data_IF_499484079316
#
_entry.id   IF_499484079316
#
_cell.length_a   1.000
_cell.length_b   1.000
_cell.length_c   1.000
_cell.angle_alpha   90.00
_cell.angle_beta   90.00
_cell.angle_gamma   90.00
#
_symmetry.space_group_name_H-M   'P 1'
#
loop_
_entity.id
_entity.type
_entity.pdbx_description
1 polymer ?
#
# COMPACT_ATOMS: atom_id res chain seq x y z
N UNK A 1 -134.05 -26.47 -30.84
CA UNK A 1 -135.40 -26.13 -31.07
C UNK A 1 -136.08 -26.76 -32.11
N UNK A 2 -136.99 -27.30 -31.88
CA UNK A 2 -138.01 -28.28 -32.32
C UNK A 2 -137.79 -28.30 -33.84
N UNK A 3 -137.69 -30.02 -33.87
CA UNK A 3 -138.31 -30.17 -35.98
C UNK A 3 -139.54 -31.04 -35.51
N UNK A 4 -140.55 -29.94 -35.50
CA UNK A 4 -142.07 -30.32 -36.05
C UNK A 4 -142.09 -30.52 -37.45
N UNK A 5 -142.41 -31.65 -38.52
CA UNK A 5 -143.53 -31.53 -39.04
C UNK A 5 -143.63 -32.69 -40.01
N UNK A 6 -144.29 -33.57 -40.36
CA UNK A 6 -145.77 -33.22 -40.68
C UNK A 6 -146.33 -34.67 -41.32
N UNK A 7 -147.39 -35.36 -40.56
CA UNK A 7 -148.73 -36.00 -41.42
C UNK A 7 -149.08 -35.53 -42.71
N UNK A 8 -148.93 -36.63 -43.78
CA UNK A 8 -150.14 -36.16 -44.66
C UNK A 8 -151.05 -37.26 -45.19
N UNK A 9 -152.67 -37.24 -44.93
CA UNK A 9 -153.59 -37.88 -45.14
C UNK A 9 -153.84 -38.76 -45.85
N UNK A 10 -154.13 -39.86 -45.79
CA UNK A 10 -154.63 -40.98 -46.62
C UNK A 10 -155.82 -40.89 -47.06
N UNK A 11 -156.20 -39.83 -47.96
CA UNK A 11 -157.92 -39.76 -48.07
C UNK A 11 -158.27 -40.15 -49.54
N UNK A 12 -157.44 -40.90 -50.41
CA UNK A 12 -157.65 -41.02 -51.96
C UNK A 12 -158.20 -42.55 -51.68
N UNK A 13 -158.11 -43.33 -50.94
CA UNK A 13 -158.30 -44.96 -50.75
C UNK A 13 -160.19 -45.00 -50.66
N UNK A 14 -160.64 -44.10 -49.76
CA UNK A 14 -162.25 -44.56 -49.40
C UNK A 14 -163.33 -43.34 -50.30
N UNK A 15 -163.01 -43.00 -51.67
CA UNK A 15 -163.65 -42.45 -52.34
C UNK A 15 -164.07 -43.60 -53.82
N UNK A 16 -163.00 -44.62 -53.75
CA UNK A 16 -163.05 -45.56 -54.86
C UNK A 16 -164.01 -46.81 -54.75
N UNK A 17 -164.20 -46.91 -53.72
CA UNK A 17 -165.34 -48.07 -53.24
C UNK A 17 -167.19 -47.95 -53.02
N UNK A 18 -167.20 -46.61 -53.10
CA UNK A 18 -168.57 -46.43 -54.15
C UNK A 18 -169.47 -46.46 -55.15
N UNK A 19 -167.98 -46.14 -56.31
CA UNK A 19 -168.82 -45.69 -57.37
C UNK A 19 -169.24 -46.97 -58.30
N UNK A 20 -169.00 -48.28 -57.90
CA UNK A 20 -169.10 -49.67 -58.74
C UNK A 20 -170.76 -50.19 -58.58
N UNK A 21 -170.77 -50.10 -57.39
CA UNK A 21 -172.77 -50.46 -57.63
C UNK A 21 -173.49 -49.27 -57.73
N UNK A 22 -174.02 -49.95 -59.26
CA UNK A 22 -175.11 -49.17 -59.86
C UNK A 22 -175.41 -50.19 -60.92
N UNK A 23 -174.63 -50.81 -61.70
CA UNK A 23 -174.97 -51.18 -63.49
C UNK A 23 -175.49 -52.80 -63.26
N UNK A 24 -176.69 -52.65 -63.59
CA UNK A 24 -177.28 -53.72 -64.60
C UNK A 24 -178.41 -54.62 -63.31
N UNK A 25 -179.37 -53.88 -63.23
CA UNK A 25 -180.73 -55.03 -62.91
C UNK A 25 -181.31 -54.65 -64.76
N UNK A 26 -181.48 -55.75 -65.17
CA UNK A 26 -182.47 -55.92 -66.48
C UNK A 26 -183.83 -56.60 -66.16
N UNK A 27 -185.12 -55.59 -66.00
CA UNK A 27 -185.85 -56.03 -65.43
C UNK A 27 -186.54 -57.30 -66.50
N UNK A 28 -187.01 -58.34 -66.17
CA UNK A 28 -187.58 -59.46 -66.38
C UNK A 28 -188.85 -59.08 -67.09
N UNK A 29 -189.81 -58.19 -66.58
CA UNK A 29 -191.33 -57.89 -67.15
C UNK A 29 -191.15 -57.20 -68.33
N UNK A 30 -189.85 -56.38 -68.77
CA UNK A 30 -190.25 -55.62 -70.00
C UNK A 30 -190.32 -56.65 -71.09
N UNK A 31 -189.45 -57.79 -71.12
CA UNK A 31 -190.06 -58.72 -72.20
C UNK A 31 -191.58 -59.66 -72.17
N UNK A 32 -192.24 -59.38 -71.22
CA UNK A 32 -193.43 -60.29 -70.59
C UNK A 32 -194.70 -58.85 -71.51
N UNK A 33 -194.26 -57.96 -71.38
CA UNK A 33 -195.21 -56.69 -71.66
C UNK A 33 -194.79 -56.47 -73.04
N UNK A 34 -193.77 -56.34 -73.79
CA UNK A 34 -193.35 -56.52 -75.32
C UNK A 34 -194.05 -57.73 -75.77
N UNK A 35 -193.91 -58.97 -75.83
CA UNK A 35 -194.30 -60.12 -76.24
C UNK A 35 -195.98 -60.05 -75.96
N UNK A 36 -196.88 -59.25 -74.89
CA UNK A 36 -198.08 -59.07 -74.89
C UNK A 36 -198.49 -58.22 -75.55
N UNK A 37 -198.33 -57.06 -76.19
CA UNK A 37 -198.15 -55.71 -76.62
C UNK A 37 -197.90 -56.16 -78.21
N UNK A 38 -196.92 -57.30 -78.68
CA UNK A 38 -197.32 -57.67 -79.85
C UNK A 38 -198.27 -58.70 -79.85
N UNK A 39 -198.68 -59.65 -79.07
CA UNK A 39 -200.12 -59.98 -79.29
C UNK A 39 -201.56 -59.88 -79.57
N UNK A 40 -201.95 -58.41 -79.18
CA UNK A 40 -203.06 -57.79 -79.30
C UNK A 40 -203.20 -57.13 -81.14
N UNK A 41 -201.58 -56.72 -81.84
CA UNK A 41 -201.66 -55.96 -82.84
C UNK A 41 -202.15 -56.93 -83.75
N UNK A 42 -202.97 -56.52 -84.63
CA UNK A 42 -202.79 -57.22 -86.21
C UNK A 42 -201.24 -57.24 -86.98
N UNK A 43 -201.54 -58.12 -87.86
CA UNK A 43 -199.54 -58.92 -88.37
C UNK A 43 -199.00 -57.41 -88.96
N UNK A 44 -199.78 -56.76 -89.27
CA UNK A 44 -199.01 -55.48 -90.20
C UNK A 44 -198.89 -54.21 -88.84
N UNK A 45 -199.37 -54.36 -87.84
CA UNK A 45 -199.22 -53.74 -86.68
C UNK A 45 -197.64 -53.99 -85.71
N UNK A 46 -197.75 -55.54 -85.83
CA UNK A 46 -196.75 -55.73 -84.82
C UNK A 46 -195.49 -55.72 -85.46
N UNK A 47 -195.13 -55.08 -86.80
CA UNK A 47 -193.88 -55.26 -87.63
C UNK A 47 -193.70 -54.14 -87.38
N UNK A 48 -194.52 -53.28 -87.24
CA UNK A 48 -193.65 -51.32 -87.05
C UNK A 48 -193.70 -51.08 -85.24
N UNK A 49 -193.95 -52.22 -84.26
CA UNK A 49 -193.79 -52.33 -83.34
C UNK A 49 -192.34 -52.68 -82.76
N UNK A 50 -191.87 -53.77 -83.55
CA UNK A 50 -190.53 -54.43 -83.48
C UNK A 50 -189.76 -53.63 -84.45
N UNK A 51 -189.78 -52.77 -85.02
CA UNK A 51 -189.05 -51.90 -86.18
C UNK A 51 -188.51 -50.30 -85.08
N UNK A 52 -189.80 -50.06 -84.65
CA UNK A 52 -189.55 -48.82 -83.67
C UNK A 52 -188.29 -49.23 -82.14
N UNK A 53 -188.50 -50.72 -82.13
CA UNK A 53 -188.00 -51.10 -80.77
C UNK A 53 -186.36 -51.17 -81.22
N UNK A 54 -186.10 -52.15 -82.10
CA UNK A 54 -184.83 -52.17 -83.20
C UNK A 54 -183.99 -50.89 -83.01
N UNK A 55 -184.94 -49.83 -83.52
CA UNK A 55 -184.56 -48.61 -83.52
C UNK A 55 -183.87 -47.94 -82.99
N UNK A 56 -184.81 -48.07 -81.45
CA UNK A 56 -184.35 -47.76 -80.07
C UNK A 56 -183.03 -48.14 -79.78
N UNK A 57 -183.21 -49.67 -79.44
CA UNK A 57 -182.46 -50.10 -79.23
C UNK A 57 -180.95 -49.93 -79.86
N UNK A 58 -180.79 -49.83 -81.75
CA UNK A 58 -179.99 -49.43 -82.16
C UNK A 58 -179.50 -48.13 -81.97
N UNK A 59 -180.38 -46.76 -81.69
CA UNK A 59 -179.79 -46.02 -81.29
C UNK A 59 -179.50 -45.71 -79.82
N UNK A 60 -179.54 -46.63 -78.61
CA UNK A 60 -178.96 -46.73 -77.74
C UNK A 60 -177.72 -47.44 -77.70
N UNK A 61 -177.61 -48.27 -78.21
CA UNK A 61 -176.41 -48.76 -78.62
C UNK A 61 -175.68 -47.40 -79.44
N UNK A 62 -175.70 -46.76 -80.29
CA UNK A 62 -175.15 -45.97 -80.82
C UNK A 62 -174.84 -44.92 -80.22
N UNK A 63 -176.06 -44.88 -79.55
CA UNK A 63 -175.02 -43.55 -78.23
C UNK A 63 -174.25 -44.26 -77.16
N UNK A 64 -174.53 -45.26 -76.54
CA UNK A 64 -173.51 -45.67 -75.36
C UNK A 64 -172.16 -46.25 -76.24
N UNK A 65 -171.94 -46.49 -77.69
CA UNK A 65 -170.50 -46.89 -78.39
C UNK A 65 -170.02 -44.97 -78.26
N UNK A 66 -170.51 -44.06 -78.22
CA UNK A 66 -169.97 -42.56 -78.51
C UNK A 66 -169.67 -42.14 -77.16
N UNK A 67 -170.19 -42.51 -75.99
CA UNK A 67 -170.12 -42.84 -74.59
C UNK A 67 -168.90 -42.92 -74.90
N UNK A 68 -168.87 -44.70 -74.64
CA UNK A 68 -167.89 -45.73 -74.47
C UNK A 68 -166.10 -44.93 -75.05
N UNK A 69 -166.58 -44.29 -76.72
CA UNK A 69 -165.45 -43.74 -76.96
C UNK A 69 -164.86 -42.49 -76.45
N UNK A 70 -165.99 -41.38 -75.93
CA UNK A 70 -165.86 -40.30 -75.52
C UNK A 70 -164.92 -40.50 -74.26
N UNK A 71 -165.44 -40.99 -73.15
CA UNK A 71 -164.72 -41.83 -72.13
C UNK A 71 -163.31 -42.32 -72.48
N UNK A 72 -162.95 -43.00 -73.37
CA UNK A 72 -161.56 -43.76 -73.76
C UNK A 72 -160.84 -42.17 -74.59
N UNK A 73 -161.14 -41.69 -75.04
CA UNK A 73 -160.38 -40.31 -75.26
C UNK A 73 -160.19 -39.39 -74.15
N UNK A 74 -161.11 -39.62 -73.10
CA UNK A 74 -160.65 -38.56 -72.29
C UNK A 74 -160.09 -39.70 -71.44
N UNK A 75 -159.93 -40.91 -70.72
CA UNK A 75 -159.18 -41.52 -70.44
C UNK A 75 -157.73 -41.29 -70.92
N UNK A 76 -157.59 -41.82 -72.40
CA UNK A 76 -155.93 -41.02 -72.83
C UNK A 76 -155.71 -39.85 -72.62
N UNK A 77 -157.11 -38.86 -72.56
CA UNK A 77 -156.16 -37.74 -72.05
C UNK A 77 -155.72 -37.32 -71.04
N UNK A 78 -156.15 -37.57 -69.52
CA UNK A 78 -156.08 -37.83 -68.00
C UNK A 78 -154.33 -38.71 -68.54
N UNK A 79 -154.62 -40.04 -69.30
CA UNK A 79 -153.09 -40.62 -69.29
C UNK A 79 -151.74 -39.42 -69.63
N UNK A 80 -152.22 -38.85 -70.39
CA UNK A 80 -151.69 -37.72 -71.38
C UNK A 80 -150.84 -36.95 -70.15
N UNK A 81 -152.03 -36.18 -69.65
CA UNK A 81 -152.01 -35.09 -68.50
C UNK A 81 -151.33 -35.81 -67.37
N UNK A 82 -151.38 -37.14 -66.81
CA UNK A 82 -150.77 -37.43 -65.63
C UNK A 82 -149.29 -37.45 -65.94
N UNK A 83 -149.21 -37.73 -67.14
CA UNK A 83 -147.12 -38.23 -67.92
C UNK A 83 -147.04 -37.04 -67.55
N UNK A 84 -147.38 -35.62 -67.99
CA UNK A 84 -146.95 -34.55 -68.70
C UNK A 84 -146.62 -33.88 -66.98
N UNK A 85 -147.50 -34.04 -66.09
CA UNK A 85 -147.72 -33.75 -64.80
C UNK A 85 -146.54 -34.32 -63.62
N UNK A 86 -146.19 -36.00 -64.23
CA UNK A 86 -145.24 -36.58 -63.59
C UNK A 86 -144.03 -36.09 -64.31
N UNK A 87 -143.70 -35.41 -65.49
CA UNK A 87 -142.31 -35.18 -65.92
C UNK A 87 -142.44 -33.83 -65.48
N UNK A 88 -143.19 -32.57 -65.59
CA UNK A 88 -142.83 -31.66 -65.06
C UNK A 88 -142.59 -31.39 -63.70
N UNK A 89 -143.05 -32.23 -62.56
CA UNK A 89 -143.08 -33.09 -61.31
C UNK A 89 -141.33 -33.49 -61.38
N UNK A 90 -140.82 -34.54 -62.31
CA UNK A 90 -139.18 -34.82 -62.56
C UNK A 90 -138.71 -33.58 -62.43
N UNK A 91 -138.78 -33.05 -63.60
CA UNK A 91 -138.01 -31.77 -63.69
C UNK A 91 -137.71 -30.68 -62.46
N UNK A 92 -138.60 -29.94 -61.58
CA UNK A 92 -138.78 -30.01 -60.87
C UNK A 92 -138.18 -30.33 -59.60
N UNK A 93 -137.67 -31.30 -59.58
CA UNK A 93 -137.21 -31.59 -58.49
C UNK A 93 -135.87 -32.29 -59.14
N UNK A 94 -135.37 -32.05 -60.07
CA UNK A 94 -133.88 -31.95 -60.62
C UNK A 94 -133.99 -30.70 -60.30
N UNK A 95 -134.41 -29.90 -61.01
CA UNK A 95 -134.31 -28.15 -60.60
C UNK A 95 -133.90 -28.28 -58.87
N UNK A 96 -134.61 -28.48 -58.47
CA UNK A 96 -134.89 -28.36 -56.86
C UNK A 96 -133.04 -28.53 -56.26
N UNK A 97 -132.95 -30.43 -56.29
CA UNK A 97 -132.12 -30.83 -55.92
C UNK A 97 -130.50 -30.16 -56.92
N UNK A 98 -130.80 -29.77 -58.14
CA UNK A 98 -129.39 -28.80 -58.22
C UNK A 98 -129.44 -27.82 -57.81
N UNK A 99 -130.48 -26.77 -57.06
CA UNK A 99 -130.53 -25.33 -56.58
C UNK A 99 -129.71 -25.74 -54.92
N UNK A 100 -130.77 -27.00 -54.60
CA UNK A 100 -129.84 -27.60 -52.96
C UNK A 100 -128.35 -27.76 -52.88
N UNK A 101 -127.77 -28.25 -53.83
CA UNK A 101 -126.53 -28.78 -54.56
C UNK A 101 -125.61 -27.23 -54.26
N UNK A 102 -126.28 -25.97 -55.49
CA UNK A 102 -125.28 -24.64 -55.63
C UNK A 102 -125.58 -24.15 -54.39
N UNK A 103 -126.96 -23.98 -53.70
CA UNK A 103 -127.14 -23.43 -52.13
C UNK A 103 -126.22 -24.17 -51.43
N UNK A 104 -125.65 -25.23 -51.29
CA UNK A 104 -124.86 -26.07 -50.31
C UNK A 104 -123.63 -25.61 -50.92
N UNK A 105 -123.10 -25.49 -51.65
CA UNK A 105 -121.88 -24.74 -52.05
C UNK A 105 -121.69 -23.71 -51.75
N UNK A 106 -122.46 -22.53 -51.71
CA UNK A 106 -122.21 -20.90 -51.66
C UNK A 106 -122.03 -20.98 -50.04
N UNK A 107 -122.96 -21.92 -49.38
CA UNK A 107 -122.80 -21.82 -48.07
C UNK A 107 -121.70 -22.38 -47.59
N UNK A 108 -121.23 -23.72 -47.87
CA UNK A 108 -119.57 -23.66 -48.12
C UNK A 108 -118.88 -22.72 -48.56
N UNK A 109 -118.99 -22.28 -49.57
CA UNK A 109 -117.83 -21.08 -49.99
C UNK A 109 -118.00 -19.65 -48.87
N UNK A 110 -119.29 -19.42 -48.61
CA UNK A 110 -119.17 -18.28 -47.58
C UNK A 110 -118.31 -18.60 -46.37
N UNK A 111 -118.55 -19.68 -45.65
CA UNK A 111 -118.25 -20.52 -44.31
C UNK A 111 -116.31 -20.26 -44.86
N UNK A 112 -115.76 -20.68 -46.07
CA UNK A 112 -114.61 -20.78 -46.50
C UNK A 112 -113.69 -19.47 -46.39
N UNK A 113 -114.88 -18.37 -46.68
CA UNK A 113 -114.28 -17.42 -46.46
C UNK A 113 -114.46 -16.61 -45.54
N UNK A 114 -115.15 -16.76 -44.75
CA UNK A 114 -115.52 -16.29 -43.39
C UNK A 114 -114.15 -16.81 -42.24
N UNK A 115 -114.01 -18.06 -42.74
CA UNK A 115 -112.94 -18.47 -41.98
C UNK A 115 -111.20 -17.75 -42.44
N UNK A 116 -111.39 -18.26 -44.01
CA UNK A 116 -109.76 -17.07 -44.43
C UNK A 116 -109.74 -16.31 -43.93
N UNK A 117 -110.99 -15.38 -44.29
CA UNK A 117 -110.71 -14.10 -43.54
C UNK A 117 -110.28 -13.40 -42.07
N UNK A 118 -111.17 -14.37 -41.00
CA UNK A 118 -110.57 -14.47 -39.55
C UNK A 118 -108.92 -14.54 -39.16
N UNK A 119 -108.83 -15.86 -40.33
CA UNK A 119 -107.35 -15.94 -40.44
C UNK A 119 -106.21 -15.15 -40.67
N UNK A 120 -106.82 -14.53 -41.44
CA UNK A 120 -105.52 -13.40 -42.35
C UNK A 120 -105.80 -12.49 -41.51
N UNK A 121 -107.02 -11.96 -40.68
CA UNK A 121 -107.18 -10.36 -39.73
C UNK A 121 -105.94 -11.18 -38.66
N UNK A 122 -106.04 -12.65 -38.26
CA UNK A 122 -105.27 -12.54 -37.34
C UNK A 122 -103.88 -13.06 -37.44
N UNK A 123 -103.59 -13.54 -39.04
CA UNK A 123 -102.22 -13.07 -39.57
C UNK A 123 -101.58 -11.80 -38.89
N UNK A 124 -102.47 -10.94 -39.70
CA UNK A 124 -101.97 -9.58 -40.16
C UNK A 124 -101.75 -8.84 -38.50
N UNK A 125 -102.75 -9.18 -37.80
CA UNK A 125 -102.60 -8.87 -36.52
C UNK A 125 -100.98 -8.99 -35.49
N UNK A 126 -101.09 -10.88 -36.14
CA UNK A 126 -99.54 -11.38 -35.28
C UNK A 126 -98.61 -10.97 -35.68
N UNK A 127 -98.30 -10.17 -37.36
CA UNK A 127 -97.55 -9.49 -38.21
C UNK A 127 -97.26 -8.09 -37.57
N UNK A 128 -98.76 -7.27 -36.72
CA UNK A 128 -98.11 -5.96 -36.40
C UNK A 128 -97.70 -5.74 -35.34
N UNK A 129 -98.07 -7.20 -34.43
CA UNK A 129 -97.80 -7.50 -32.98
C UNK A 129 -95.81 -7.88 -32.98
N UNK A 130 -95.73 -8.75 -33.91
CA UNK A 130 -94.46 -9.07 -34.16
C UNK A 130 -93.28 -7.73 -34.50
N UNK A 131 -94.16 -6.90 -35.91
CA UNK A 131 -92.90 -5.98 -35.66
C UNK A 131 -92.81 -4.83 -34.79
N UNK A 132 -94.05 -4.71 -34.06
CA UNK A 132 -93.83 -3.57 -32.70
C UNK A 132 -92.90 -3.80 -31.70
N UNK A 133 -93.16 -5.79 -31.60
CA UNK A 133 -91.99 -5.93 -31.00
C UNK A 133 -90.60 -6.06 -31.41
N UNK A 134 -90.03 -5.82 -32.50
CA UNK A 134 -88.93 -6.00 -32.99
C UNK A 134 -88.52 -4.12 -32.92
N UNK A 135 -89.40 -3.52 -33.55
CA UNK A 135 -89.19 -2.27 -33.05
C UNK A 135 -88.88 -1.60 -32.05
N UNK A 136 -89.47 -2.17 -30.81
CA UNK A 136 -89.16 -1.91 -29.12
C UNK A 136 -88.34 -2.67 -28.71
N UNK A 137 -87.61 -3.87 -29.57
CA UNK A 137 -86.65 -4.68 -29.17
C UNK A 137 -84.82 -3.50 -29.74
N UNK A 138 -85.22 -3.32 -31.00
CA UNK A 138 -84.33 -2.39 -31.31
C UNK A 138 -84.42 -0.94 -30.88
N UNK A 139 -84.73 -0.81 -30.67
CA UNK A 139 -85.63 0.97 -29.77
C UNK A 139 -84.40 0.47 -28.60
N UNK A 140 -84.38 -0.45 -27.45
CA UNK A 140 -84.01 -0.78 -26.35
C UNK A 140 -82.66 -1.20 -26.52
N UNK A 141 -81.81 -1.89 -27.73
CA UNK A 141 -80.85 -2.14 -28.24
C UNK A 141 -79.92 -1.11 -28.00
N UNK A 142 -80.45 0.08 -29.39
CA UNK A 142 -79.61 0.92 -29.62
C UNK A 142 -79.66 1.95 -28.13
N UNK A 143 -80.48 2.21 -27.13
CA UNK A 143 -80.44 2.74 -25.95
C UNK A 143 -79.35 2.21 -25.02
N UNK A 144 -79.46 0.92 -24.85
CA UNK A 144 -78.41 0.06 -24.40
C UNK A 144 -77.23 0.32 -24.61
N UNK A 145 -76.60 0.35 -26.61
CA UNK A 145 -75.81 0.69 -27.06
C UNK A 145 -75.22 2.42 -26.57
N UNK A 146 -76.08 2.64 -26.40
CA UNK A 146 -75.86 4.58 -26.04
C UNK A 146 -75.72 4.82 -24.49
N UNK A 147 -76.19 3.62 -23.88
CA UNK A 147 -75.67 4.07 -22.47
C UNK A 147 -74.44 2.98 -21.82
N UNK A 148 -73.92 1.98 -22.88
CA UNK A 148 -72.96 1.28 -22.59
C UNK A 148 -71.12 2.76 -23.79
N UNK A 149 -72.22 3.16 -24.48
CA UNK A 149 -70.89 4.54 -24.88
C UNK A 149 -70.63 5.18 -24.08
N UNK A 150 -71.97 5.82 -23.37
CA UNK A 150 -71.83 6.82 -22.36
C UNK A 150 -70.51 6.57 -21.20
N UNK A 151 -71.07 4.92 -20.81
CA UNK A 151 -70.25 4.66 -19.57
C UNK A 151 -68.88 4.39 -20.35
N UNK A 152 -68.77 4.17 -21.41
CA UNK A 152 -67.06 3.86 -21.80
C UNK A 152 -66.65 5.08 -22.23
N UNK A 153 -67.40 6.01 -22.36
CA UNK A 153 -66.26 7.08 -22.63
C UNK A 153 -66.52 7.96 -21.21
N UNK A 154 -66.96 7.99 -20.40
CA UNK A 154 -66.98 8.35 -18.90
C UNK A 154 -65.60 7.53 -18.75
N UNK A 155 -65.41 6.53 -18.81
CA UNK A 155 -63.89 5.35 -18.47
C UNK A 155 -62.99 5.89 -19.08
N UNK A 156 -63.00 6.30 -20.26
CA UNK A 156 -61.76 6.95 -21.27
C UNK A 156 -61.69 8.67 -20.66
N UNK A 157 -62.59 9.21 -19.97
CA UNK A 157 -62.20 10.30 -19.47
C UNK A 157 -61.50 10.35 -18.41
N UNK A 158 -61.96 9.28 -17.30
CA UNK A 158 -61.36 8.91 -16.45
C UNK A 158 -59.77 9.04 -16.57
N UNK A 159 -59.79 7.87 -17.34
CA UNK A 159 -57.83 7.27 -17.51
C UNK A 159 -57.11 8.39 -18.45
N UNK A 160 -57.87 9.03 -19.26
CA UNK A 160 -57.24 10.02 -19.34
C UNK A 160 -56.74 11.19 -18.37
N UNK A 161 -57.58 11.28 -17.49
CA UNK A 161 -57.09 12.45 -16.42
C UNK A 161 -56.19 11.92 -15.53
N UNK A 162 -56.67 10.43 -15.42
CA UNK A 162 -55.46 9.65 -14.52
C UNK A 162 -54.00 9.77 -15.15
N UNK A 163 -53.72 9.66 -16.62
CA UNK A 163 -53.03 9.55 -17.14
C UNK A 163 -52.48 11.03 -17.18
N UNK A 164 -52.99 11.88 -17.18
CA UNK A 164 -52.72 13.32 -17.32
C UNK A 164 -51.88 13.45 -16.08
N UNK A 165 -52.41 13.33 -14.82
CA UNK A 165 -52.27 13.32 -13.44
C UNK A 165 -50.67 12.86 -13.61
N UNK A 166 -50.69 11.10 -13.80
CA UNK A 166 -49.52 10.42 -14.07
C UNK A 166 -48.30 11.10 -14.51
N UNK A 167 -48.60 11.73 -15.33
CA UNK A 167 -47.41 12.63 -16.36
C UNK A 167 -47.18 13.80 -16.01
N UNK A 168 -47.88 14.60 -14.90
CA UNK A 168 -47.48 15.71 -13.99
C UNK A 168 -46.75 15.05 -13.10
N UNK A 169 -47.10 14.04 -12.10
CA UNK A 169 -46.24 13.83 -11.37
C UNK A 169 -44.91 13.47 -11.16
N UNK A 170 -44.72 12.77 -12.13
CA UNK A 170 -43.68 12.32 -13.04
C UNK A 170 -42.54 13.61 -13.88
N UNK A 171 -43.36 14.61 -14.17
CA UNK A 171 -42.58 15.82 -14.78
C UNK A 171 -42.05 16.35 -13.15
N UNK A 172 -42.91 16.31 -12.22
CA UNK A 172 -42.07 17.19 -10.81
C UNK A 172 -41.13 16.15 -9.92
N UNK A 173 -41.18 15.06 -10.40
CA UNK A 173 -40.16 14.00 -10.16
C UNK A 173 -39.05 14.06 -10.92
N UNK A 174 -38.95 14.51 -12.19
CA UNK A 174 -37.81 14.77 -12.71
C UNK A 174 -37.21 15.87 -12.51
N UNK A 175 -38.11 17.07 -12.18
CA UNK A 175 -37.05 18.29 -11.75
C UNK A 175 -36.53 18.53 -10.28
N UNK A 176 -37.17 18.04 -9.90
CA UNK A 176 -36.78 17.25 -8.26
C UNK A 176 -35.51 16.76 -8.45
N UNK A 177 -35.27 15.65 -9.30
CA UNK A 177 -34.22 15.53 -9.35
C UNK A 177 -33.10 15.89 -10.01
N UNK A 178 -33.33 16.58 -11.16
CA UNK A 178 -32.39 18.26 -11.56
C UNK A 178 -31.93 18.75 -10.82
N UNK A 179 -32.84 19.27 -10.11
CA UNK A 179 -32.26 20.23 -8.82
C UNK A 179 -31.33 19.34 -7.73
N UNK A 180 -31.35 18.15 -7.48
CA UNK A 180 -30.66 17.53 -6.52
C UNK A 180 -29.52 17.25 -7.18
N UNK A 181 -29.51 17.05 -8.61
CA UNK A 181 -28.04 16.34 -9.17
C UNK A 181 -27.43 17.89 -9.57
N UNK A 182 -28.45 19.63 -9.89
CA UNK A 182 -27.62 20.69 -9.83
C UNK A 182 -26.78 20.85 -8.42
N UNK A 183 -27.08 20.63 -7.23
CA UNK A 183 -27.04 20.94 -5.78
C UNK A 183 -25.40 19.88 -6.03
N UNK A 184 -25.89 18.33 -6.04
CA UNK A 184 -24.48 17.82 -6.35
C UNK A 184 -23.32 17.86 -6.91
N UNK A 185 -23.76 18.09 -8.32
CA UNK A 185 -21.90 19.05 -8.89
C UNK A 185 -22.29 20.20 -8.73
N UNK A 186 -22.96 21.15 -7.59
CA UNK A 186 -22.40 21.90 -6.79
C UNK A 186 -21.02 22.02 -5.93
N UNK A 187 -21.65 20.88 -5.28
CA UNK A 187 -21.17 20.28 -3.94
C UNK A 187 -19.56 19.91 -4.60
N UNK A 188 -19.56 18.77 -5.70
CA UNK A 188 -18.51 17.82 -6.25
C UNK A 188 -17.57 19.31 -6.83
N UNK A 189 -17.78 20.42 -7.63
CA UNK A 189 -17.15 21.64 -7.74
C UNK A 189 -16.41 21.99 -6.39
N UNK A 190 -17.61 22.61 -6.01
CA UNK A 190 -16.75 22.90 -4.41
C UNK A 190 -15.49 21.74 -3.73
N UNK A 191 -15.70 20.80 -3.72
CA UNK A 191 -15.40 19.42 -3.08
C UNK A 191 -13.30 19.58 -4.14
N UNK A 192 -14.06 19.78 -5.25
CA UNK A 192 -12.51 19.84 -5.67
C UNK A 192 -11.87 21.36 -5.62
N UNK A 193 -12.63 22.49 -6.10
CA UNK A 193 -11.81 23.40 -5.60
C UNK A 193 -11.09 23.37 -4.32
N UNK A 194 -12.12 22.82 -3.32
CA UNK A 194 -10.99 22.20 -1.99
C UNK A 194 -9.68 21.97 -1.93
N UNK A 195 -10.06 20.65 -2.47
CA UNK A 195 -8.90 19.72 -2.69
C UNK A 195 -7.65 20.52 -3.27
N UNK A 196 -8.01 21.17 -4.53
CA UNK A 196 -6.95 21.86 -5.69
C UNK A 196 -6.45 23.14 -4.75
N UNK A 197 -7.11 23.82 -4.00
CA UNK A 197 -6.57 24.62 -2.75
C UNK A 197 -5.85 24.11 -1.57
N UNK A 198 -5.94 23.04 -1.13
CA UNK A 198 -5.31 21.91 0.09
C UNK A 198 -3.53 21.65 -0.68
N UNK A 199 -4.06 21.15 -2.11
CA UNK A 199 -2.82 20.39 -2.70
C UNK A 199 -1.79 21.96 -2.70
N UNK A 200 -2.07 22.92 -4.04
CA UNK A 200 -1.46 24.23 -3.91
C UNK A 200 -1.09 24.73 -2.60
N UNK A 201 -1.77 25.12 -1.19
CA UNK A 201 -0.84 24.66 -0.16
C UNK A 201 0.09 24.58 0.67
N UNK A 202 -0.19 22.94 0.14
CA UNK A 202 1.28 21.80 1.09
C UNK A 202 2.31 22.07 -0.05
N UNK A 203 2.07 22.49 -1.69
CA UNK A 203 3.34 22.54 -2.36
C UNK A 203 4.13 24.03 -2.05
N UNK A 204 3.20 25.20 -1.89
CA UNK A 204 3.74 26.30 -1.41
C UNK A 204 4.29 26.13 -0.25
N UNK A 205 3.68 25.47 1.32
CA UNK A 205 4.59 25.32 2.65
C UNK A 205 6.26 24.52 2.25
N UNK A 206 6.18 23.29 1.26
CA UNK A 206 6.86 22.53 1.06
C UNK A 206 8.37 23.39 0.09
N UNK A 207 7.37 23.98 -0.64
CA UNK A 207 8.75 25.32 -1.10
C UNK A 207 9.49 26.27 -0.22
N UNK A 208 8.64 26.52 0.85
CA UNK A 208 9.28 27.99 1.79
C UNK A 208 9.96 26.35 2.31
N UNK A 209 9.51 25.60 3.06
CA UNK A 209 10.75 24.85 3.69
C UNK A 209 12.00 24.29 3.02
N UNK A 210 11.64 24.17 1.17
CA UNK A 210 12.95 23.85 0.89
C UNK A 210 13.88 24.89 0.66
N UNK A 211 13.63 26.40 0.45
CA UNK A 211 14.25 27.76 0.64
C UNK A 211 15.02 27.53 1.97
N UNK A 212 14.11 27.80 2.97
CA UNK A 212 15.10 27.80 4.71
C UNK A 212 16.14 26.85 4.96
N UNK A 213 15.58 25.91 4.21
CA UNK A 213 16.52 24.54 4.04
C UNK A 213 18.17 24.76 3.20
N UNK A 214 17.53 24.96 2.14
CA UNK A 214 18.60 25.66 1.15
C UNK A 214 19.15 26.41 1.67
N UNK A 215 19.19 27.35 2.45
CA UNK A 215 19.74 28.89 3.62
C UNK A 215 20.13 28.07 4.44
N UNK A 216 19.73 27.28 5.17
CA UNK A 216 20.48 27.14 6.60
C UNK A 216 21.56 26.14 5.72
N UNK A 217 21.52 25.09 4.93
CA UNK A 217 22.30 24.20 4.14
C UNK A 217 23.71 25.17 3.79
N UNK A 218 22.97 26.25 3.13
CA UNK A 218 24.71 27.06 2.76
C UNK A 218 24.95 28.10 4.01
N UNK A 219 24.19 28.35 4.89
CA UNK A 219 25.50 28.62 5.95
C UNK A 219 25.94 27.87 6.79
N UNK A 220 25.71 27.02 7.11
CA UNK A 220 26.44 25.73 7.63
C UNK A 220 27.89 25.51 6.56
N UNK A 221 27.42 25.19 5.41
CA UNK A 221 28.62 24.84 4.81
C UNK A 221 29.55 26.41 5.03
N UNK A 222 29.38 27.33 4.88
CA UNK A 222 30.04 28.54 4.76
C UNK A 222 30.48 28.75 6.24
N UNK A 223 30.34 28.06 7.20
CA UNK A 223 30.58 28.22 8.75
C UNK A 223 31.57 26.92 8.37
N UNK A 224 31.43 25.71 8.38
CA UNK A 224 32.28 24.43 8.28
C UNK A 224 33.25 24.60 7.55
N UNK A 225 33.55 25.35 6.67
CA UNK A 225 34.90 25.77 5.51
C UNK A 225 35.36 26.97 6.08
N UNK A 226 34.99 27.51 7.20
CA UNK A 226 35.50 28.67 8.29
C UNK A 226 35.99 28.43 9.50
N UNK A 227 35.74 27.36 9.70
CA UNK A 227 36.09 25.97 11.05
C UNK A 227 37.56 25.65 10.78
N UNK A 228 37.50 24.58 9.47
CA UNK A 228 38.32 24.37 8.64
C UNK A 228 39.34 24.97 8.23
N UNK A 229 39.30 25.95 7.77
CA UNK A 229 40.32 26.72 7.60
C UNK A 229 41.13 27.72 9.18
N UNK A 230 40.36 27.96 9.72
CA UNK A 230 40.59 28.13 11.13
C UNK A 230 41.88 27.52 11.64
N UNK A 231 41.03 25.79 11.65
CA UNK A 231 42.11 24.73 12.06
C UNK A 231 43.42 25.05 11.74
N UNK A 232 43.48 24.55 10.19
CA UNK A 232 44.82 24.65 9.21
C UNK A 232 45.80 25.89 9.49
N UNK A 233 45.08 26.71 10.08
CA UNK A 233 46.09 27.88 10.49
C UNK A 233 46.36 27.59 12.12
N UNK A 234 45.85 27.16 12.92
CA UNK A 234 46.50 26.73 14.44
C UNK A 234 47.18 25.66 14.19
N UNK A 235 46.61 24.11 13.40
CA UNK A 235 47.40 23.47 13.06
C UNK A 235 48.95 24.14 12.23
N UNK A 236 49.08 24.97 11.57
CA UNK A 236 50.68 25.81 10.97
C UNK A 236 51.47 26.15 12.33
N UNK A 237 50.26 26.77 13.36
CA UNK A 237 50.82 27.59 14.35
C UNK A 237 51.58 27.11 15.61
N UNK A 238 50.80 25.55 15.90
CA UNK A 238 51.21 24.49 16.60
C UNK A 238 52.52 24.08 16.10
N UNK A 239 52.80 23.62 14.84
CA UNK A 239 54.25 23.13 13.60
C UNK A 239 55.08 24.34 14.00
N UNK A 240 54.87 25.32 13.98
CA UNK A 240 56.05 26.56 14.04
C UNK A 240 56.23 26.70 15.31
N UNK A 241 55.43 26.54 16.51
CA UNK A 241 55.80 26.67 17.99
C UNK A 241 56.34 25.03 18.48
N UNK A 242 56.01 23.96 18.01
CA UNK A 242 56.91 23.10 18.35
C UNK A 242 58.54 22.97 17.60
N UNK A 243 58.50 23.68 16.56
CA UNK A 243 60.00 23.94 15.88
C UNK A 243 60.78 25.16 16.74
N UNK A 244 60.07 26.14 16.70
CA UNK A 244 60.45 27.32 18.11
C UNK A 244 61.14 26.08 19.25
N UNK A 245 60.62 25.81 19.88
CA UNK A 245 60.80 24.39 21.09
C UNK A 245 61.93 23.33 21.07
N UNK A 246 62.12 23.51 19.70
CA UNK A 246 62.83 22.33 18.92
C UNK A 246 64.28 23.08 19.22
N UNK A 247 64.36 24.18 18.19
CA UNK A 247 65.39 25.14 18.51
C UNK A 247 66.15 25.36 19.68
N UNK A 248 64.98 26.11 20.66
CA UNK A 248 65.69 26.43 22.29
C UNK A 248 65.89 25.40 22.42
N UNK A 249 65.56 24.05 22.41
CA UNK A 249 65.85 22.85 23.65
C UNK A 249 67.56 22.63 22.66
N UNK A 250 67.61 22.46 21.24
CA UNK A 250 68.91 22.42 20.66
C UNK A 250 69.75 23.36 21.32
N UNK A 251 69.78 24.92 21.03
CA UNK A 251 70.22 25.96 22.03
C UNK A 251 70.40 25.46 23.73
N UNK A 252 69.59 24.97 24.61
CA UNK A 252 69.91 24.32 25.66
C UNK A 252 70.97 23.44 25.89
N UNK A 253 70.65 22.42 24.63
CA UNK A 253 71.54 21.13 25.12
C UNK A 253 72.90 21.91 24.49
N UNK A 254 73.23 22.95 23.57
CA UNK A 254 74.85 23.43 23.40
C UNK A 254 75.53 24.42 24.28
N UNK A 255 74.73 24.96 25.45
CA UNK A 255 74.71 25.55 26.37
C UNK A 255 75.14 24.85 27.80
N UNK A 256 74.53 23.65 27.81
CA UNK A 256 74.81 22.72 29.00
C UNK A 256 75.81 22.08 28.57
N UNK A 257 75.85 21.93 27.29
CA UNK A 257 77.12 20.95 26.53
C UNK A 257 78.38 21.94 26.86
N UNK A 258 78.20 23.28 26.32
CA UNK A 258 79.33 24.18 26.32
C UNK A 258 79.41 24.65 28.24
N UNK A 259 78.80 24.55 29.35
CA UNK A 259 78.87 24.48 30.43
C UNK A 259 79.22 24.14 31.17
N UNK A 260 79.19 22.33 30.60
CA UNK A 260 79.71 21.11 31.44
C UNK A 260 81.08 20.94 30.93
N UNK A 261 81.78 21.23 29.74
CA UNK A 261 82.90 21.42 29.06
C UNK A 261 83.82 22.61 29.54
N UNK A 262 83.39 24.07 30.20
CA UNK A 262 83.38 24.63 30.80
C UNK A 262 83.95 24.48 32.43
N UNK A 263 82.95 23.79 33.11
CA UNK A 263 83.34 22.86 34.64
C UNK A 263 83.89 22.32 34.42
N UNK A 264 84.27 21.56 33.63
CA UNK A 264 85.39 20.66 33.61
C UNK A 264 87.14 21.19 33.53
N UNK A 265 86.67 21.86 32.53
CA UNK A 265 88.14 22.75 31.99
C UNK A 265 88.50 23.89 33.73
N UNK A 266 87.46 24.08 34.11
CA UNK A 266 87.25 25.18 35.71
C UNK A 266 88.23 23.77 36.41
N UNK A 267 87.51 22.25 37.07
CA UNK A 267 88.21 21.36 37.68
C UNK A 267 89.57 20.73 37.13
N UNK A 268 89.66 20.95 35.94
CA UNK A 268 90.82 20.53 35.52
C UNK A 268 91.99 21.61 35.96
N UNK A 269 91.96 22.59 35.60
CA UNK A 269 92.55 24.04 35.54
C UNK A 269 92.85 24.01 37.92
N UNK A 270 91.79 23.97 37.75
CA UNK A 270 91.38 23.99 39.65
C UNK A 270 92.99 22.71 40.09
N UNK A 271 92.44 21.70 39.84
CA UNK A 271 93.96 20.41 39.71
C UNK A 271 94.82 20.87 39.46
N UNK A 272 95.43 21.28 38.30
CA UNK A 272 96.66 21.64 37.92
C UNK A 272 97.15 23.01 39.26
N UNK A 273 96.39 23.51 39.34
CA UNK A 273 96.59 24.80 40.25
C UNK A 273 96.94 24.53 41.64
N UNK A 274 96.51 23.06 42.07
CA UNK A 274 96.75 22.75 43.45
C UNK A 274 98.09 22.08 43.02
N UNK A 275 98.44 21.21 42.04
CA UNK A 275 99.84 20.37 41.63
C UNK A 275 101.16 21.18 41.65
N UNK A 276 100.45 22.25 40.87
CA UNK A 276 101.57 23.66 40.88
C UNK A 276 101.88 24.06 42.62
N UNK A 277 100.81 24.75 43.08
CA UNK A 277 100.65 24.99 44.43
C UNK A 277 101.63 24.35 45.31
N UNK A 278 101.44 22.70 45.45
CA UNK A 278 102.20 21.78 45.95
C UNK A 278 103.55 21.45 45.36
N UNK A 279 103.85 21.46 43.89
CA UNK A 279 105.26 21.75 43.28
C UNK A 279 106.12 22.71 43.95
N UNK A 280 105.37 24.21 44.28
CA UNK A 280 105.87 25.29 44.57
C UNK A 280 106.22 25.09 46.25
N UNK A 281 105.31 24.87 46.87
CA UNK A 281 105.80 24.25 48.36
C UNK A 281 106.94 23.21 48.07
N UNK A 282 107.08 22.16 47.88
CA UNK A 282 108.51 21.39 47.72
C UNK A 282 109.36 22.20 47.50
N UNK A 283 109.69 22.68 46.34
CA UNK A 283 110.73 23.31 46.13
C UNK A 283 110.73 24.77 46.62
N UNK A 284 110.20 25.27 47.48
CA UNK A 284 110.51 26.25 49.00
C UNK A 284 111.09 25.49 49.84
N UNK A 285 111.02 24.25 50.36
CA UNK A 285 111.15 23.73 51.52
C UNK A 285 112.58 22.88 51.17
N UNK A 286 112.80 22.58 49.82
CA UNK A 286 113.71 22.20 49.46
C UNK A 286 115.06 23.52 49.30
N UNK A 287 114.70 24.68 48.98
CA UNK A 287 115.51 26.08 48.72
C UNK A 287 115.81 26.23 49.95
N UNK A 288 115.01 26.36 51.55
CA UNK A 288 114.91 26.49 52.46
C UNK A 288 116.03 25.66 53.25
N UNK A 289 115.94 24.33 52.50
CA UNK A 289 117.21 23.26 53.23
C UNK A 289 118.43 23.10 52.75
N UNK A 290 118.72 23.66 51.36
CA UNK A 290 119.97 24.19 50.40
C UNK A 290 120.02 25.50 51.42
N UNK A 291 119.72 26.23 51.49
CA UNK A 291 119.79 27.33 52.56
C UNK A 291 120.54 27.50 54.04
N UNK A 292 119.87 26.43 54.76
CA UNK A 292 120.22 25.74 55.54
C UNK A 292 121.59 24.76 56.20
N UNK A 293 121.90 23.93 54.86
CA UNK A 293 123.00 23.42 54.58
C UNK A 293 123.91 24.33 54.49
N UNK A 294 123.88 25.68 53.28
CA UNK A 294 124.53 26.18 52.95
C UNK A 294 125.26 27.14 54.58
N UNK A 295 124.17 27.75 55.14
CA UNK A 295 124.45 28.48 56.05
C UNK A 295 125.57 27.61 57.13
N UNK A 296 125.23 25.91 57.64
CA UNK A 296 125.92 25.22 58.75
C UNK A 296 127.04 24.97 57.76
N UNK A 297 127.68 25.12 56.71
CA UNK A 297 128.53 24.80 55.75
C UNK A 297 129.15 26.21 56.32
N UNK A 298 128.82 26.99 55.87
CA UNK A 298 129.63 28.40 55.92
C UNK A 298 129.93 28.29 57.99
N UNK A 299 129.35 28.04 58.72
CA UNK A 299 129.62 27.90 60.07
C UNK A 299 130.69 26.84 60.85
N UNK A 300 130.80 25.97 60.03
CA UNK A 300 132.12 24.68 59.66
C UNK A 300 133.10 25.50 59.10
N UNK A 301 133.22 25.99 57.99
CA UNK A 301 134.39 27.30 57.46
C UNK A 301 134.74 27.89 58.33
N UNK A 302 134.25 28.74 59.62
CA UNK A 302 134.18 29.91 59.93
C UNK A 302 135.27 29.29 61.45
N UNK A 303 134.34 28.24 62.07
CA UNK A 303 135.07 27.45 63.00
C UNK A 303 136.20 27.15 62.69
N UNK A 304 136.41 26.12 61.82
CA UNK A 304 138.28 25.55 60.86
C UNK A 304 138.75 26.53 60.63
N UNK A 305 138.32 28.42 60.54
CA UNK A 305 139.41 29.22 59.80
C UNK A 305 140.11 29.75 61.44
N UNK A 306 138.79 29.46 62.46
CA UNK A 306 138.91 30.20 63.93
C UNK A 306 140.28 29.22 64.54
N UNK A 307 140.16 28.00 64.60
CA UNK A 307 140.84 26.72 64.94
C UNK A 307 142.00 27.20 64.73
N UNK A 308 142.25 27.60 63.04
CA UNK A 308 143.77 27.57 62.27
C UNK A 308 144.25 28.55 62.62
N UNK A 309 143.39 29.73 62.87
CA UNK A 309 143.92 30.87 63.10
C UNK A 309 144.59 30.97 65.47
N UNK A 310 144.42 29.93 65.55
CA UNK A 310 144.52 29.67 67.22
C UNK A 310 146.11 28.70 67.06
N UNK A 311 145.92 27.55 66.17
CA UNK A 311 147.05 27.09 65.27
C UNK A 311 148.38 28.08 65.37
N UNK A 312 147.86 29.23 64.54
CA UNK A 312 148.99 29.90 64.03
C UNK A 312 149.56 30.86 65.36
N UNK A 313 148.76 31.06 65.88
CA UNK A 313 149.35 31.83 67.21
C UNK A 313 150.49 30.49 68.18
N UNK A 314 149.93 29.51 67.82
CA UNK A 314 150.65 28.73 69.46
C UNK A 314 152.04 28.55 68.27
N UNK A 315 152.44 27.94 67.11
CA UNK A 315 153.91 27.83 66.21
C UNK A 315 154.09 29.54 66.33
N UNK A 316 153.66 30.18 66.55
CA UNK A 316 154.23 31.80 66.74
C UNK A 316 155.43 31.85 68.26
N UNK A 317 153.94 31.74 68.74
CA UNK A 317 154.84 31.09 70.63
C UNK A 317 156.07 30.08 70.53
N UNK A 318 155.51 28.86 70.14
CA UNK A 318 156.93 28.06 70.02
C UNK A 318 157.80 28.60 69.33
N UNK A 319 157.94 29.12 68.19
CA UNK A 319 159.23 29.55 67.56
C UNK A 319 160.14 30.45 68.44
N UNK A 320 159.34 31.83 68.80
CA UNK A 320 159.73 32.64 69.90
C UNK A 320 160.78 32.10 70.95
N UNK A 321 160.15 30.64 71.80
CA UNK A 321 160.74 30.02 72.59
C UNK A 321 161.79 29.53 71.74
N UNK A 322 161.70 28.74 70.57
CA UNK A 322 163.09 28.46 69.59
C UNK A 322 164.21 29.59 69.87
N UNK A 323 163.71 30.89 69.35
CA UNK A 323 164.68 31.83 68.89
C UNK A 323 165.50 32.52 70.44
N UNK A 324 164.77 32.66 71.34
CA UNK A 324 165.55 33.15 72.57
C UNK A 324 166.89 31.77 73.09
N UNK A 325 166.42 30.38 73.11
CA UNK A 325 167.40 29.45 73.55
C UNK A 325 168.20 29.21 72.71
N UNK A 326 168.08 29.84 71.54
CA UNK A 326 169.44 29.62 70.33
C UNK A 326 170.21 30.68 70.47
N UNK A 327 169.92 32.31 70.92
CA UNK A 327 170.66 33.05 71.46
C UNK A 327 171.96 32.59 72.60
N UNK A 328 171.27 32.32 73.98
CA UNK A 328 171.47 31.85 74.80
C UNK A 328 172.57 30.58 74.07
N UNK A 329 172.95 29.70 73.92
CA UNK A 329 173.54 28.62 73.80
C UNK A 329 175.13 29.15 72.77
N UNK A 330 174.55 30.07 71.98
CA UNK A 330 175.52 31.07 71.28
C UNK A 330 176.88 31.57 72.17
N UNK A 331 176.27 32.13 72.91
CA UNK A 331 177.21 33.37 73.71
C UNK A 331 177.45 32.40 75.04
N UNK A 332 176.98 31.57 75.56
CA UNK A 332 178.06 30.48 76.31
C UNK A 332 179.06 29.90 75.90
N UNK A 333 179.08 29.65 74.56
CA UNK A 333 180.03 28.77 73.11
C UNK A 333 181.46 30.23 73.36
N UNK A 334 180.65 31.14 73.13
CA UNK A 334 181.62 32.72 72.96
C UNK A 334 183.26 32.78 74.20
N UNK A 335 182.07 32.70 75.33
CA UNK A 335 182.63 32.21 76.90
C UNK A 335 183.19 31.63 76.83
N UNK A 336 183.73 29.77 76.37
CA UNK A 336 184.30 28.88 76.45
C UNK A 336 185.21 29.14 75.38
N UNK A 337 185.56 29.67 74.37
CA UNK A 337 186.48 30.22 73.25
C UNK A 337 187.28 31.12 73.90
N UNK A 338 186.95 32.17 75.04
CA UNK A 338 187.88 32.95 75.50
C UNK A 338 188.17 32.29 76.20
N UNK A 339 188.29 31.87 76.71
CA UNK A 339 188.85 31.31 78.75
C UNK A 339 189.85 30.48 78.60
N UNK A 340 190.05 29.28 77.30
CA UNK A 340 190.68 28.50 76.88
C UNK A 340 192.29 29.27 76.24
N UNK A 341 191.81 30.37 75.43
CA UNK A 341 192.62 30.76 75.33
C UNK A 341 193.65 31.90 76.47
N UNK A 342 193.13 32.25 77.16
CA UNK A 342 193.93 33.03 78.67
C UNK A 342 194.67 31.66 79.12
N UNK A 343 193.86 30.45 79.06
CA UNK A 343 194.90 28.91 79.88
C UNK A 343 196.12 28.54 78.77
N UNK A 344 196.23 29.31 77.57
CA UNK A 344 197.34 29.11 76.85
C UNK A 344 198.66 29.97 76.56
N UNK A 345 197.98 31.16 77.26
CA UNK A 345 199.42 32.12 77.53
C UNK A 345 199.96 31.90 78.64
N UNK A 346 199.37 31.56 79.81
CA UNK A 346 200.42 31.09 80.85
C UNK A 346 201.22 29.91 81.27
N UNK A 347 201.28 28.95 80.55
CA UNK A 347 202.30 27.25 80.45
C UNK A 347 201.95 26.65 81.61
N UNK A 348 200.27 26.76 82.00
CA UNK A 348 199.96 25.98 82.81
C UNK A 348 199.04 24.89 82.44
N UNK A 349 199.32 23.35 81.62
CA UNK A 349 198.48 22.57 81.39
C UNK A 349 197.64 21.95 82.03
N UNK A 350 196.61 22.61 82.80
CA UNK A 350 195.30 21.44 83.33
C UNK A 350 194.12 21.61 82.73
N UNK A 351 193.18 20.58 82.18
CA UNK A 351 192.67 19.42 83.06
C UNK A 351 191.11 19.14 82.12
N UNK A 352 190.89 18.04 82.31
CA UNK A 352 189.46 17.68 82.61
C UNK A 352 188.82 17.06 81.00
N UNK A 353 188.97 15.73 80.88
CA UNK A 353 187.73 15.58 80.32
C UNK A 353 186.58 15.76 80.96
N UNK A 354 185.12 16.14 79.69
CA UNK A 354 184.01 15.93 79.51
C UNK A 354 183.43 14.04 80.39
N UNK A 355 182.38 14.86 80.85
CA UNK A 355 181.08 14.11 81.68
C UNK A 355 179.94 14.13 80.51
N UNK A 356 179.84 13.07 79.63
CA UNK A 356 178.81 12.80 78.99
C UNK A 356 177.85 12.23 80.03
N UNK A 357 176.53 12.80 79.80
CA UNK A 357 175.46 11.93 80.15
C UNK A 357 174.15 12.39 79.53
N UNK A 358 173.83 11.90 78.67
CA UNK A 358 172.74 11.74 77.64
C UNK A 358 171.47 11.31 78.52
N UNK A 359 169.96 11.34 78.75
CA UNK A 359 168.70 10.55 79.39
C UNK A 359 167.91 11.38 77.95
N UNK A 360 167.46 10.22 77.35
CA UNK A 360 165.86 10.05 77.43
C UNK A 360 164.97 11.17 76.80
N UNK A 361 163.83 10.31 75.25
CA UNK A 361 163.43 10.93 75.53
C UNK A 361 162.23 9.78 74.95
N UNK A 362 161.09 9.12 75.20
CA UNK A 362 159.87 8.46 74.54
C UNK A 362 158.84 9.04 74.19
N UNK A 363 157.66 8.20 73.32
CA UNK A 363 157.52 7.21 72.42
C UNK A 363 156.56 7.56 71.59
N UNK A 364 156.58 7.74 70.09
CA UNK A 364 155.78 6.60 69.14
C UNK A 364 154.12 7.03 68.96
N UNK A 365 154.49 7.23 67.35
CA UNK A 365 152.90 7.91 67.41
C UNK A 365 152.66 6.87 65.59
N UNK A 366 152.40 5.34 65.94
CA UNK A 366 151.79 5.04 65.13
C UNK A 366 150.74 3.34 64.99
N UNK A 367 149.63 3.74 65.05
CA UNK A 367 148.26 3.10 65.27
C UNK A 367 146.60 3.56 64.52
N UNK A 368 146.76 4.53 65.16
CA UNK A 368 144.79 5.22 64.82
C UNK A 368 144.50 5.69 62.99
N UNK A 369 145.39 6.15 62.25
CA UNK A 369 144.95 6.12 60.91
C UNK A 369 145.17 4.80 59.96
N UNK A 370 145.74 4.04 60.16
CA UNK A 370 145.43 2.83 60.13
C UNK A 370 144.39 2.21 59.92
N UNK A 371 143.65 2.13 60.94
CA UNK A 371 142.16 1.80 61.40
C UNK A 371 141.22 2.82 60.42
N UNK A 372 141.10 4.08 60.43
CA UNK A 372 140.27 4.73 60.31
C UNK A 372 140.05 4.67 58.55
N UNK A 373 141.59 4.95 57.76
CA UNK A 373 141.42 4.16 56.36
C UNK A 373 140.83 3.05 55.97
N UNK A 374 140.75 1.90 56.83
CA UNK A 374 140.36 0.85 56.24
C UNK A 374 138.75 1.25 56.46
N UNK A 375 138.10 1.26 57.38
CA UNK A 375 136.36 1.78 57.98
C UNK A 375 136.17 2.97 56.36
N UNK A 376 136.94 3.73 56.12
CA UNK A 376 136.37 4.79 55.24
C UNK A 376 136.59 3.80 54.03
N UNK A 377 137.38 2.80 54.08
CA UNK A 377 137.37 2.14 52.49
C UNK A 377 136.43 1.06 52.29
N UNK A 378 135.65 0.46 53.28
CA UNK A 378 134.69 -0.42 53.04
C UNK A 378 133.13 0.29 53.24
N UNK A 379 133.38 1.37 53.82
CA UNK A 379 132.15 2.40 53.90
C UNK A 379 131.61 2.78 52.35
N UNK A 380 132.64 3.19 51.41
CA UNK A 380 132.66 3.70 50.11
C UNK A 380 132.52 2.46 48.88
N UNK A 381 132.83 1.11 49.28
CA UNK A 381 132.46 -0.37 48.83
C UNK A 381 130.94 -0.26 49.11
N UNK A 382 130.65 -0.36 50.37
CA UNK A 382 129.35 -0.37 50.42
C UNK A 382 127.95 0.37 49.68
N UNK A 383 128.50 2.00 50.10
CA UNK A 383 127.96 2.66 48.84
C UNK A 383 127.62 2.49 47.27
N UNK A 384 128.67 2.14 46.54
CA UNK A 384 129.24 1.57 45.43
C UNK A 384 128.29 0.41 45.28
N UNK A 385 128.16 -0.22 45.95
CA UNK A 385 127.02 -1.38 45.61
C UNK A 385 125.69 -1.02 45.45
N UNK A 386 125.19 -0.35 46.94
CA UNK A 386 124.00 0.01 46.50
C UNK A 386 123.50 1.15 45.47
N UNK A 387 124.18 2.02 44.82
CA UNK A 387 124.14 2.62 43.68
C UNK A 387 123.86 1.72 42.75
N UNK A 388 124.43 0.33 42.16
CA UNK A 388 124.11 -0.61 40.89
C UNK A 388 123.04 -1.29 41.54
N UNK A 389 122.37 -1.24 42.27
CA UNK A 389 121.40 -1.69 42.81
C UNK A 389 120.45 -1.06 42.16
N UNK A 390 120.40 0.81 42.50
CA UNK A 390 119.25 1.38 42.25
C UNK A 390 119.35 1.46 40.52
N UNK A 391 120.36 1.63 39.90
CA UNK A 391 120.35 1.35 38.60
C UNK A 391 119.52 0.23 38.03
N UNK A 392 119.98 -0.84 38.64
CA UNK A 392 119.10 -2.22 38.06
C UNK A 392 117.49 -2.00 38.34
N UNK A 393 117.00 -0.79 39.10
CA UNK A 393 115.34 -1.20 39.57
C UNK A 393 114.93 0.33 38.06
N UNK A 394 115.56 0.83 38.00
CA UNK A 394 115.20 1.98 36.91
C UNK A 394 114.95 1.26 35.17
N UNK A 395 115.12 0.47 35.15
CA UNK A 395 115.24 -0.35 33.53
C UNK A 395 114.34 -1.27 33.23
N UNK A 396 113.04 -1.02 34.10
CA UNK A 396 112.13 -1.62 34.06
C UNK A 396 111.02 -1.40 34.10
N UNK A 397 110.74 -1.01 33.00
CA UNK A 397 109.19 -0.04 32.48
C UNK A 397 108.30 -0.61 31.21
N UNK A 398 107.53 -1.14 31.34
CA UNK A 398 106.33 -1.07 30.65
C UNK A 398 104.88 -2.16 31.05
N UNK A 399 103.80 -1.56 30.79
CA UNK A 399 102.87 -2.56 30.47
C UNK A 399 101.94 -1.94 29.26
N UNK A 400 100.56 -2.71 28.81
CA UNK A 400 100.17 -1.47 27.43
C UNK A 400 99.04 -1.46 27.33
N UNK A 401 98.82 -1.00 26.07
CA UNK A 401 97.08 -0.50 25.61
C UNK A 401 96.34 -1.62 25.53
N UNK A 402 94.96 -1.27 25.46
CA UNK A 402 93.49 -2.38 25.63
C UNK A 402 92.51 -1.83 24.21
N UNK A 403 92.16 -2.81 23.84
CA UNK A 403 91.46 -3.11 22.59
C UNK A 403 89.92 -2.05 22.78
N UNK A 404 89.33 -2.72 21.46
CA UNK A 404 87.82 -1.54 20.94
C UNK A 404 86.68 -2.36 20.90
N UNK A 405 85.72 -1.57 20.94
CA UNK A 405 84.72 -1.74 20.45
C UNK A 405 84.07 -2.99 20.00
N UNK A 406 82.49 -3.37 19.72
CA UNK A 406 81.71 -4.15 18.90
C UNK A 406 79.94 -3.91 18.97
N UNK A 407 79.94 -3.34 17.62
CA UNK A 407 78.47 -2.72 17.21
C UNK A 407 77.62 -3.35 17.25
N UNK A 408 75.95 -2.96 17.16
CA UNK A 408 75.11 -4.13 17.47
C UNK A 408 74.02 -3.38 15.93
N UNK A 409 73.24 -3.94 15.09
CA UNK A 409 72.95 -4.23 13.80
C UNK A 409 72.18 -3.25 13.42
N UNK A 410 72.31 -2.85 12.57
CA UNK A 410 71.09 -2.27 11.74
C UNK A 410 69.92 -2.93 11.36
N UNK A 411 68.94 -2.76 11.28
CA UNK A 411 67.84 -3.18 10.56
C UNK A 411 66.56 -1.84 9.45
N UNK A 412 67.27 -1.84 8.09
CA UNK A 412 65.84 -0.92 7.89
C UNK A 412 64.48 -1.89 7.27
N UNK A 413 63.87 -1.15 6.92
CA UNK A 413 62.71 -1.42 6.12
C UNK A 413 61.71 -0.39 6.38
N UNK A 414 61.79 0.42 4.83
CA UNK A 414 60.69 0.79 3.35
C UNK A 414 59.25 0.62 4.34
N UNK A 415 58.55 1.45 3.62
CA UNK A 415 57.96 1.48 2.80
C UNK A 415 57.02 2.72 2.67
N UNK A 416 56.62 3.87 1.88
CA UNK A 416 56.05 4.45 1.26
C UNK A 416 54.48 3.36 0.42
N UNK A 417 53.69 3.85 0.28
CA UNK A 417 52.57 3.55 -0.39
C UNK A 417 51.16 3.61 -0.63
N UNK A 418 51.12 5.28 -1.43
CA UNK A 418 49.98 5.58 -2.12
C UNK A 418 48.99 5.02 -2.44
N UNK A 419 47.63 4.69 -2.34
CA UNK A 419 46.63 5.39 -2.88
C UNK A 419 45.04 4.90 -2.42
#
# INVERSE_FOLDING_TARGET
METANATVPNSVALENKKREQKFRKKDPKSWFNISKAISELHDTEKVAFLEKKYTDLYNEHRTLEAEHQEVMNNFQLLMKEKDHISNEFAKSMDIRTRLESVCRELQKRNKTIKEENALKLKLEEDRRKEVTSQFQRTLNDINTMMDENQVTNMKLQGDNQDMSTKIAELYKQFEARENDLKKLNKQMELEKQLAKATIAKAEYELQAEREVWKTEMQILQVELAKSESNCQVLEKTIQKLEEHISVYKNQYDNFEGTLTKSNKMFEDCKGEMIKMTKKIASLDKDAHNWKQRFENAAQTIIELTTDKHKQEIEVINTNKKFQQLQKLCRQLQLDRASYLKLLKANNIEPVSEIIDQEPTEAPDKSSKKEIELKYLQSELKFIQSQLNLVDKISNSGKPPTALPSSEEKTNETKSLGNS
#
